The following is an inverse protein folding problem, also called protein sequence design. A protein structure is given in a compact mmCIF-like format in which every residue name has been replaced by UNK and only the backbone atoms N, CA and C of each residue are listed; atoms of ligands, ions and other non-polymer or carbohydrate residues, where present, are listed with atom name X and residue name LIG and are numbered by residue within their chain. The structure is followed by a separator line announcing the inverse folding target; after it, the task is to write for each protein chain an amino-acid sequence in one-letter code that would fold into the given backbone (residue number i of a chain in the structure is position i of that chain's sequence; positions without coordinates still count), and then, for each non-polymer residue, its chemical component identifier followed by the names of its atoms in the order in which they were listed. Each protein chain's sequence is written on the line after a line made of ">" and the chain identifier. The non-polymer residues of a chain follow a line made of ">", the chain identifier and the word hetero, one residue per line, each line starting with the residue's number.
data_IF_376584305445
#
_entry.id   IF_376584305445
#
_cell.length_a   1.000
_cell.length_b   1.000
_cell.length_c   1.000
_cell.angle_alpha   90.00
_cell.angle_beta   90.00
_cell.angle_gamma   90.00
#
_symmetry.space_group_name_H-M   'P 1'
#
loop_
_entity.id
_entity.type
_entity.pdbx_description
1 polymer ?
#
# COMPACT_ATOMS: atom_id res chain seq x y z
N UNK A 1 -2.71 8.89 20.46
CA UNK A 1 -1.55 9.58 19.99
C UNK A 1 -0.94 8.78 18.77
N UNK A 2 -0.80 9.21 17.91
CA UNK A 2 0.09 8.52 16.44
C UNK A 2 1.28 8.17 16.84
N UNK A 3 2.49 9.27 17.46
CA UNK A 3 4.10 9.58 17.99
C UNK A 3 4.08 8.06 19.02
N UNK A 4 3.24 8.41 20.27
CA UNK A 4 3.61 7.08 21.15
C UNK A 4 3.43 5.98 20.11
N UNK A 5 2.39 5.27 18.94
CA UNK A 5 2.67 3.92 18.61
C UNK A 5 3.90 3.89 17.43
N UNK A 6 4.07 5.15 16.75
CA UNK A 6 5.73 5.29 16.27
C UNK A 6 6.82 4.74 17.15
N UNK A 7 6.98 5.34 18.65
CA UNK A 7 7.82 4.92 18.99
C UNK A 7 7.77 3.46 20.07
N UNK A 8 6.12 3.04 20.34
CA UNK A 8 6.48 1.76 20.91
C UNK A 8 6.41 0.67 20.04
N UNK A 9 6.45 0.96 18.64
CA UNK A 9 6.15 -0.25 17.72
C UNK A 9 6.66 -0.38 16.33
N UNK A 10 6.82 0.80 15.55
CA UNK A 10 8.21 1.40 14.53
C UNK A 10 9.48 0.71 14.92
N UNK A 11 9.91 2.28 16.16
CA UNK A 11 11.02 2.36 16.43
C UNK A 11 11.53 0.97 17.98
N UNK A 12 10.83 0.34 18.19
CA UNK A 12 11.03 -0.50 19.22
C UNK A 12 12.24 -1.54 18.46
N UNK A 13 12.89 -2.09 19.24
CA UNK A 13 14.18 -3.04 18.89
C UNK A 13 13.18 -4.19 18.38
N UNK A 14 13.38 -5.00 17.60
CA UNK A 14 13.33 -6.33 17.01
C UNK A 14 14.10 -7.51 16.69
N UNK A 15 13.84 -8.20 17.38
CA UNK A 15 15.23 -9.29 16.95
C UNK A 15 14.65 -10.22 15.94
N UNK A 16 13.59 -9.67 14.77
CA UNK A 16 13.58 -10.21 13.86
C UNK A 16 12.90 -9.19 12.33
N UNK A 17 12.69 -9.27 11.74
CA UNK A 17 12.25 -7.99 10.51
C UNK A 17 10.76 -7.94 11.07
N UNK A 18 10.47 -6.63 11.28
CA UNK A 18 9.24 -6.06 11.18
C UNK A 18 8.68 -5.50 9.86
N UNK A 19 7.28 -5.66 9.93
CA UNK A 19 7.07 -5.01 8.21
C UNK A 19 5.19 -4.54 9.06
N UNK A 20 5.51 -2.81 8.36
CA UNK A 20 4.01 -2.01 8.79
C UNK A 20 3.37 -1.67 7.83
N UNK A 21 2.66 -1.47 7.23
CA UNK A 21 1.44 -1.15 6.72
C UNK A 21 0.65 -0.13 6.61
N UNK A 22 1.21 1.22 6.27
CA UNK A 22 0.66 2.37 6.71
C UNK A 22 -0.31 3.02 5.83
N UNK A 23 -1.49 3.91 6.02
CA UNK A 23 -2.36 4.02 4.71
C UNK A 23 -2.00 5.64 5.41
N UNK A 24 -1.35 6.51 3.69
CA UNK A 24 -0.80 7.83 3.55
C UNK A 24 -2.08 8.65 4.02
N UNK A 25 -2.91 8.43 4.27
CA UNK A 25 -4.31 9.53 4.33
C UNK A 25 -4.25 9.25 5.86
N UNK A 26 -3.94 8.34 6.39
CA UNK A 26 -3.93 8.24 7.91
C UNK A 26 -2.66 9.05 8.82
N UNK A 27 -1.58 9.28 8.40
CA UNK A 27 -0.54 10.42 8.71
C UNK A 27 -0.89 11.70 9.00
N UNK A 28 -1.84 11.80 9.77
CA UNK A 28 -2.31 12.89 10.07
C UNK A 28 -1.63 13.30 11.53
N UNK A 29 -1.18 14.87 10.97
CA UNK A 29 -0.09 15.22 12.97
C UNK A 29 0.76 13.68 13.66
N UNK A 30 1.33 13.33 12.53
CA UNK A 30 2.53 12.41 12.98
C UNK A 30 3.53 13.10 12.41
N UNK A 31 4.97 13.08 13.43
CA UNK A 31 6.39 13.56 12.78
C UNK A 31 6.79 12.39 12.48
N UNK A 32 7.13 12.84 11.12
CA UNK A 32 7.56 11.78 10.06
C UNK A 32 9.00 11.43 9.93
N UNK A 33 9.89 11.92 10.87
CA UNK A 33 11.61 11.49 11.60
C UNK A 33 11.91 10.34 11.15
N UNK A 34 10.80 9.46 12.05
CA UNK A 34 10.94 8.25 12.04
C UNK A 34 11.24 7.48 10.85
N UNK A 35 10.56 7.98 9.65
CA UNK A 35 10.69 7.70 8.24
C UNK A 35 12.15 7.36 8.05
N UNK A 36 13.30 8.33 8.46
CA UNK A 36 14.28 8.11 7.91
C UNK A 36 14.92 7.35 9.01
N UNK A 37 14.56 6.39 9.92
CA UNK A 37 14.96 4.81 10.43
C UNK A 37 14.88 3.40 9.82
N UNK A 38 14.00 3.63 8.86
CA UNK A 38 12.99 2.70 8.55
C UNK A 38 13.36 2.42 6.63
N UNK A 39 13.59 1.23 6.30
CA UNK A 39 12.98 1.49 5.02
C UNK A 39 11.55 1.44 4.62
N UNK A 40 11.75 2.83 3.50
CA UNK A 40 10.47 2.86 3.03
C UNK A 40 9.99 2.31 1.84
N UNK A 41 8.97 1.72 2.11
CA UNK A 41 8.04 0.86 0.39
C UNK A 41 6.99 1.73 0.11
N UNK A 42 7.15 2.50 -0.80
CA UNK A 42 5.81 3.67 -1.98
C UNK A 42 5.09 2.31 -2.59
N UNK A 43 3.96 2.38 -2.23
CA UNK A 43 3.36 1.17 -2.64
C UNK A 43 1.50 1.69 -3.27
N UNK A 44 2.32 2.03 -5.06
CA UNK A 44 1.40 2.50 -5.90
C UNK A 44 0.18 1.58 -6.82
N UNK A 45 -1.10 2.30 -7.62
CA UNK A 45 -1.68 1.66 -7.70
C UNK A 45 -2.50 2.82 -9.18
N UNK A 46 -2.97 2.22 -10.20
CA UNK A 46 -3.47 3.45 -10.97
C UNK A 46 -5.08 3.82 -10.53
N UNK A 47 -4.92 5.04 -10.41
CA UNK A 47 -5.47 5.92 -9.88
C UNK A 47 -6.98 5.47 -10.43
N UNK A 48 -8.07 5.04 -11.74
CA UNK A 48 -8.98 3.96 -11.93
C UNK A 48 -8.63 3.22 -10.92
N UNK A 49 -8.30 2.43 -11.03
CA UNK A 49 -8.62 1.23 -10.38
C UNK A 49 -8.61 1.38 -8.85
N UNK A 50 -7.86 2.51 -8.51
CA UNK A 50 -8.11 2.79 -7.13
C UNK A 50 -9.82 3.14 -6.54
N UNK A 51 -9.99 4.28 -7.38
CA UNK A 51 -11.27 5.15 -7.60
C UNK A 51 -12.39 4.01 -7.83
N UNK A 52 -12.66 2.85 -8.50
CA UNK A 52 -13.57 2.25 -9.30
C UNK A 52 -13.52 0.97 -7.92
N UNK A 53 -12.76 0.50 -7.40
CA UNK A 53 -12.82 -0.02 -6.22
C UNK A 53 -13.25 0.34 -4.82
N UNK A 54 -12.60 1.63 -4.24
CA UNK A 54 -13.42 2.41 -3.43
C UNK A 54 -14.65 2.74 -3.32
N UNK A 55 -15.31 2.93 -4.43
CA UNK A 55 -16.60 3.77 -4.95
C UNK A 55 -17.60 2.60 -4.81
N UNK A 56 -17.11 1.30 -4.25
CA UNK A 56 -17.88 0.48 -4.24
C UNK A 56 -18.50 0.15 -2.84
N UNK A 57 -17.69 0.80 -2.00
CA UNK A 57 -17.52 1.01 -0.36
C UNK A 57 -18.00 2.01 -0.03
N UNK A 58 -17.70 3.14 -0.57
CA UNK A 58 -17.25 4.35 -0.07
C UNK A 58 -17.88 5.72 -1.42
N UNK A 59 -19.29 5.85 -1.29
CA UNK A 59 -19.72 6.50 -2.55
C UNK A 59 -19.52 7.88 -2.81
N UNK A 60 -19.02 8.50 -3.49
CA UNK A 60 -18.05 9.91 -4.24
C UNK A 60 -16.93 10.16 -3.37
N UNK A 61 -15.83 9.15 -3.70
CA UNK A 61 -14.64 9.40 -2.77
C UNK A 61 -13.58 10.67 -3.32
N UNK A 62 -13.54 11.51 -2.59
CA UNK A 62 -12.42 12.46 -2.10
C UNK A 62 -10.99 12.13 -2.91
N UNK A 63 -10.37 13.56 -3.47
CA UNK A 63 -8.53 13.32 -3.54
C UNK A 63 -8.50 12.82 -2.26
N UNK A 64 -8.19 13.10 -1.47
CA UNK A 64 -8.49 12.80 -0.01
C UNK A 64 -8.45 11.12 0.82
N UNK A 65 -9.02 10.39 0.30
CA UNK A 65 -9.71 9.17 -0.07
C UNK A 65 -8.89 8.68 -0.39
N UNK A 66 -8.26 8.66 -1.38
CA UNK A 66 -7.83 8.27 -2.55
C UNK A 66 -5.93 8.41 -1.74
N UNK A 67 -5.59 9.11 -1.61
CA UNK A 67 -4.41 8.94 -1.02
C UNK A 67 -3.13 9.47 -1.92
N UNK A 68 -3.68 9.46 -2.99
CA UNK A 68 -1.98 9.27 -4.13
C UNK A 68 -1.17 10.76 -4.03
N UNK A 69 -2.21 12.01 -3.78
CA UNK A 69 -1.36 13.29 -3.48
C UNK A 69 -0.38 13.06 -2.48
N UNK A 70 -0.64 12.56 -1.56
CA UNK A 70 -0.17 12.71 -0.09
C UNK A 70 1.13 11.21 -0.37
N UNK A 71 0.68 10.04 -0.71
CA UNK A 71 1.68 9.38 -1.28
C UNK A 71 2.93 10.24 -2.15
N UNK A 72 2.53 10.79 -3.19
CA UNK A 72 3.67 11.17 -3.92
C UNK A 72 4.43 12.59 -3.08
N UNK A 73 3.69 13.30 -2.28
CA UNK A 73 4.11 14.13 -1.18
C UNK A 73 5.46 13.61 -0.41
N UNK A 74 4.79 12.69 0.18
CA UNK A 74 5.99 11.88 1.09
C UNK A 74 7.13 10.74 0.43
N UNK A 75 6.36 10.39 -0.85
CA UNK A 75 7.91 10.12 -1.73
C UNK A 75 8.81 11.23 -1.89
N UNK A 76 8.47 12.05 -2.65
CA UNK A 76 9.38 13.75 -2.88
C UNK A 76 9.95 14.30 -1.14
N UNK A 77 9.17 14.22 0.23
CA UNK A 77 9.61 14.45 1.24
C UNK A 77 11.09 13.48 1.56
N UNK A 78 11.03 12.51 1.46
CA UNK A 78 11.80 11.11 1.36
C UNK A 78 13.04 11.25 1.01
N UNK A 79 12.80 11.56 -0.54
CA UNK A 79 14.10 11.98 -0.91
C UNK A 79 14.67 12.79 -0.83
N UNK A 80 14.00 14.24 -0.62
CA UNK A 80 14.58 15.58 -0.51
C UNK A 80 15.61 15.60 0.77
N UNK A 81 15.37 14.63 2.03
CA UNK A 81 15.67 14.14 3.05
C UNK A 81 16.72 13.14 3.26
N UNK A 82 17.30 12.42 2.11
CA UNK A 82 17.98 11.49 1.29
C UNK A 82 18.05 10.10 1.51
N UNK A 83 16.51 9.82 1.71
CA UNK A 83 15.88 8.63 1.39
C UNK A 83 15.81 8.07 0.36
N UNK A 84 15.94 6.98 -0.22
CA UNK A 84 15.67 6.35 -1.26
C UNK A 84 14.95 5.28 -1.22
N UNK A 85 13.17 5.64 -1.19
CA UNK A 85 12.02 4.92 -1.28
C UNK A 85 12.09 3.85 -2.32
N UNK A 86 11.71 2.76 -2.05
CA UNK A 86 11.61 1.47 -3.15
C UNK A 86 9.81 2.04 -3.42
N UNK A 87 10.00 2.30 -5.00
CA UNK A 87 8.56 2.15 -5.59
C UNK A 87 8.18 1.27 -6.09
N UNK A 88 6.74 0.47 -5.30
CA UNK A 88 6.25 -0.93 -5.86
C UNK A 88 4.76 -0.92 -6.22
N UNK A 89 4.75 -0.33 -8.02
CA UNK A 89 3.53 -0.46 -8.48
C UNK A 89 2.27 -2.31 -8.57
N UNK A 90 1.98 -1.90 -8.04
CA UNK A 90 0.71 -3.08 -7.73
C UNK A 90 0.16 -3.98 -9.14
N UNK A 91 0.22 -3.44 -9.94
CA UNK A 91 0.43 -4.21 -11.52
C UNK A 91 1.52 -4.83 -11.82
N UNK A 92 3.03 -4.21 -11.88
CA UNK A 92 4.23 -5.42 -11.82
C UNK A 92 4.43 -6.15 -11.03
N UNK A 93 3.87 -5.95 -9.56
CA UNK A 93 3.64 -7.17 -8.67
C UNK A 93 2.65 -8.35 -9.05
N UNK A 94 1.74 -8.03 -9.49
CA UNK A 94 0.31 -8.91 -9.90
C UNK A 94 0.95 -9.73 -11.07
N UNK A 95 1.56 -9.14 -12.08
CA UNK A 95 2.12 -9.88 -13.32
C UNK A 95 2.87 -11.12 -12.97
N UNK A 96 4.39 -10.81 -12.17
CA UNK A 96 5.08 -10.96 -11.78
C UNK A 96 5.59 -11.47 -10.29
N UNK A 97 4.46 -11.99 -9.45
CA UNK A 97 4.53 -12.11 -8.28
C UNK A 97 6.35 -12.36 -7.27
N UNK A 98 6.52 -13.63 -8.29
CA UNK A 98 7.82 -14.11 -7.55
C UNK A 98 9.01 -13.39 -8.50
N UNK A 99 9.26 -12.84 -9.03
CA UNK A 99 9.97 -12.19 -9.53
C UNK A 99 10.10 -10.88 -8.97
N UNK A 100 9.07 -10.18 -8.55
CA UNK A 100 8.95 -8.55 -8.12
C UNK A 100 9.27 -9.13 -6.56
N UNK A 101 8.75 -9.56 -5.62
CA UNK A 101 9.08 -10.28 -4.41
C UNK A 101 10.47 -10.40 -4.31
N UNK A 102 10.95 -11.25 -5.14
CA UNK A 102 12.44 -11.67 -4.84
C UNK A 102 13.44 -10.48 -5.29
N UNK A 103 13.39 -9.71 -6.38
CA UNK A 103 14.01 -8.13 -6.16
C UNK A 103 13.63 -6.95 -5.09
N UNK A 104 12.05 -7.34 -4.68
CA UNK A 104 12.10 -6.49 -3.15
C UNK A 104 12.64 -7.07 -1.98
N UNK A 105 12.90 -7.86 -2.26
CA UNK A 105 13.55 -8.74 -1.06
C UNK A 105 15.27 -8.71 -0.95
N UNK A 106 15.76 -8.53 -2.39
CA UNK A 106 16.89 -8.65 -2.54
C UNK A 106 17.47 -6.91 -1.96
N UNK A 107 16.48 -5.88 -2.33
CA UNK A 107 16.58 -4.41 -2.38
C UNK A 107 16.44 -4.24 -0.57
N UNK A 108 15.93 -4.98 -0.04
CA UNK A 108 15.85 -4.98 1.62
C UNK A 108 16.91 -5.70 2.25
N UNK A 109 17.57 -5.71 1.56
CA UNK A 109 18.38 -7.35 1.92
C UNK A 109 17.88 -8.01 3.04
N UNK A 110 16.49 -8.56 2.99
CA UNK A 110 15.62 -9.74 3.58
C UNK A 110 15.42 -11.15 2.50
N UNK A 111 15.59 -12.11 3.31
CA UNK A 111 15.76 -13.54 2.33
C UNK A 111 14.09 -14.00 1.94
N UNK A 112 14.19 -13.87 1.04
CA UNK A 112 12.56 -14.40 -0.17
C UNK A 112 12.38 -15.95 0.45
N UNK A 113 11.63 -16.35 0.92
CA UNK A 113 10.76 -16.90 0.81
C UNK A 113 9.37 -17.68 0.05
N UNK A 114 9.12 -18.57 -0.15
CA UNK A 114 8.39 -18.91 -1.28
C UNK A 114 7.06 -19.25 -0.50
N UNK A 115 6.75 -19.46 0.41
CA UNK A 115 6.00 -18.70 1.54
C UNK A 115 4.96 -17.28 1.30
N UNK A 116 6.09 -16.51 0.38
CA UNK A 116 5.20 -14.97 0.73
C UNK A 116 4.36 -14.91 -0.59
N UNK A 117 4.17 -16.06 -1.90
CA UNK A 117 3.85 -16.60 -2.77
C UNK A 117 2.18 -16.64 -2.32
N UNK A 118 2.09 -17.93 -0.93
CA UNK A 118 0.63 -18.36 -0.89
C UNK A 118 0.51 -18.22 0.51
N UNK A 119 -1.23 -18.16 0.77
CA UNK A 119 -1.24 -17.85 2.35
C UNK A 119 -2.48 -18.75 2.65
N UNK A 120 -3.18 -19.19 3.89
CA UNK A 120 -4.53 -20.23 3.92
C UNK A 120 -5.42 -19.29 3.61
N UNK A 121 -6.61 -19.63 3.05
CA UNK A 121 -7.91 -18.88 2.78
C UNK A 121 -8.59 -19.08 4.22
N UNK A 122 -9.38 -17.39 4.48
CA UNK A 122 -10.46 -17.43 5.53
C UNK A 122 -9.49 -16.20 5.86
N UNK A 123 -10.09 -15.92 6.61
CA UNK A 123 -10.06 -14.49 7.91
C UNK A 123 -9.15 -15.30 8.86
N UNK A 124 -8.09 -14.20 9.59
CA UNK A 124 -7.10 -14.57 10.38
C UNK A 124 -7.57 -13.85 11.69
N UNK A 125 -7.08 -14.31 12.68
CA UNK A 125 -7.21 -13.64 14.65
C UNK A 125 -6.97 -12.39 14.14
N UNK A 126 -5.80 -12.20 13.50
CA UNK A 126 -5.30 -11.00 13.53
C UNK A 126 -5.60 -9.62 12.90
N UNK A 127 -6.77 -9.81 11.89
CA UNK A 127 -7.34 -8.74 10.90
C UNK A 127 -7.93 -7.98 12.00
N UNK A 128 -7.68 -6.79 11.35
CA UNK A 128 -8.13 -5.79 12.08
C UNK A 128 -10.41 -5.32 11.92
N UNK A 129 -10.60 -4.46 12.60
CA UNK A 129 -12.11 -4.47 12.13
C UNK A 129 -12.81 -4.08 10.79
N UNK A 130 -11.66 -3.81 10.67
CA UNK A 130 -11.93 -2.69 8.83
C UNK A 130 -11.81 -4.53 7.65
N UNK A 131 -11.53 -5.62 8.28
CA UNK A 131 -11.32 -6.89 7.75
C UNK A 131 -12.86 -7.25 6.96
N UNK A 132 -13.66 -7.17 7.47
CA UNK A 132 -15.32 -7.39 6.61
C UNK A 132 -15.60 -6.29 6.02
N UNK A 133 -14.99 -5.27 5.87
CA UNK A 133 -15.21 -4.31 4.70
C UNK A 133 -14.33 -4.43 3.61
N UNK A 134 -13.30 -4.78 3.72
CA UNK A 134 -12.12 -4.61 2.36
C UNK A 134 -11.30 -5.88 2.63
N UNK A 135 -11.31 -7.14 3.07
CA UNK A 135 -10.52 -8.12 3.33
C UNK A 135 -10.96 -9.05 2.48
N UNK A 136 -12.83 -8.92 1.91
CA UNK A 136 -13.53 -10.62 1.63
C UNK A 136 -12.64 -10.85 0.26
N UNK A 137 -11.85 -10.07 -0.65
CA UNK A 137 -11.30 -11.06 -1.61
C UNK A 137 -9.83 -11.76 -1.32
N UNK A 138 -9.24 -11.32 0.19
CA UNK A 138 -8.43 -11.45 0.13
C UNK A 138 -8.52 -13.02 1.26
N UNK A 139 -9.61 -13.03 1.95
CA UNK A 139 -10.45 -14.35 2.52
C UNK A 139 -10.55 -15.22 1.82
N UNK A 140 -10.64 -14.46 0.35
CA UNK A 140 -11.41 -16.04 -0.35
C UNK A 140 -10.29 -16.29 -1.38
N UNK A 141 -8.41 -16.13 -1.04
CA UNK A 141 -7.81 -16.53 -2.40
C UNK A 141 -6.60 -16.83 -1.15
N UNK A 142 -5.88 -17.84 -1.73
CA UNK A 142 -4.83 -18.59 -1.66
C UNK A 142 -3.04 -18.35 -1.90
N UNK A 143 -3.22 -17.31 -3.01
CA UNK A 143 -2.21 -16.33 -3.96
C UNK A 143 -2.65 -15.68 -4.33
N UNK A 144 -1.27 -15.00 -4.75
CA UNK A 144 -1.96 -14.17 -6.24
C UNK A 144 -2.37 -14.31 -7.16
N UNK A 145 -3.77 -13.30 -7.49
CA UNK A 145 -4.38 -13.95 -8.59
C UNK A 145 -4.06 -13.48 -9.90
N UNK A 146 -3.83 -13.96 -11.18
CA UNK A 146 -3.09 -13.45 -12.23
C UNK A 146 -3.49 -11.99 -12.53
N UNK A 147 -3.00 -10.70 -12.77
CA UNK A 147 -3.25 -10.20 -13.44
C UNK A 147 -3.88 -9.83 -14.75
N UNK A 148 -4.93 -9.31 -14.65
CA UNK A 148 -5.87 -8.86 -16.37
C UNK A 148 -6.26 -7.47 -16.12
N UNK A 149 -5.64 -7.22 -17.10
CA UNK A 149 -6.46 -5.42 -17.17
C UNK A 149 -7.77 -5.33 -17.38
N UNK A 150 -8.56 -4.75 -16.70
CA UNK A 150 -9.61 -4.65 -16.41
C UNK A 150 -9.79 -2.88 -16.86
N UNK A 151 -10.77 -2.88 -18.18
CA UNK A 151 -11.42 -2.03 -18.58
C UNK A 151 -12.27 -1.30 -17.67
N UNK A 152 -11.88 -0.46 -16.94
CA UNK A 152 -12.17 0.49 -15.93
C UNK A 152 -13.33 1.96 -16.40
N UNK A 153 -14.52 1.21 -16.10
CA UNK A 153 -15.67 2.35 -17.07
C UNK A 153 -15.60 3.22 -15.32
N UNK A 154 -15.31 4.79 -15.44
CA UNK A 154 -15.43 5.21 -14.42
C UNK A 154 -16.74 6.58 -14.87
N UNK A 155 -17.58 6.81 -14.21
CA UNK A 155 -18.70 7.70 -14.63
C UNK A 155 -18.55 9.04 -13.92
N UNK A 156 -19.16 10.18 -14.74
CA UNK A 156 -18.98 11.49 -13.87
C UNK A 156 -18.08 11.78 -12.86
N UNK A 157 -18.54 11.99 -11.82
CA UNK A 157 -17.74 12.56 -11.11
C UNK A 157 -16.10 11.69 -10.82
N UNK A 158 -16.29 10.56 -10.84
CA UNK A 158 -14.98 9.38 -10.48
C UNK A 158 -13.92 9.37 -11.78
N UNK A 159 -14.53 9.60 -12.97
CA UNK A 159 -13.49 9.86 -14.09
C UNK A 159 -12.83 11.07 -14.04
N UNK A 160 -13.64 12.53 -13.74
CA UNK A 160 -12.87 13.15 -13.50
C UNK A 160 -11.94 13.43 -11.98
N UNK A 161 -12.30 12.43 -10.87
CA UNK A 161 -11.60 12.74 -10.15
C UNK A 161 -10.44 11.65 -10.24
N UNK A 162 -10.16 10.97 -11.19
CA UNK A 162 -9.28 9.50 -11.94
C UNK A 162 -8.05 10.91 -12.57
N UNK A 163 -8.59 11.49 -13.54
CA UNK A 163 -8.10 12.29 -14.29
C UNK A 163 -7.20 13.47 -13.20
N UNK A 164 -7.70 13.91 -12.13
CA UNK A 164 -6.60 14.73 -10.97
C UNK A 164 -6.11 14.03 -10.10
N UNK A 165 -6.29 12.66 -9.98
CA UNK A 165 -5.30 11.76 -9.22
C UNK A 165 -4.01 11.31 -10.15
N UNK A 166 -4.39 11.56 -12.02
CA UNK A 166 -3.29 10.62 -12.50
C UNK A 166 -2.07 11.43 -12.72
N UNK A 167 -1.83 12.79 -12.58
CA UNK A 167 -0.33 13.58 -12.41
C UNK A 167 0.33 12.77 -10.94
N UNK A 168 -0.13 12.16 -10.12
CA UNK A 168 0.71 11.87 -8.97
C UNK A 168 0.77 10.45 -8.74
N UNK A 169 0.69 9.38 -9.78
CA UNK A 169 1.04 8.22 -10.24
C UNK A 169 1.90 8.02 -11.18
#
# INVERSE_FOLDING_TARGET
>A
DGNKVVNSIILKEHASISFHKLMTHFLIKIDTDFLSEVSNIIFIRNPKEIIASYSKVIPNPKMEDIGVEKQYELYNHLVNIGNNPIVLDSKYLLKNPKIILQKLCLLLAIPFKEKMLNWKKGARQEDGIWAKYWYKNLHNSTGFLPYTEKETNLENSNLVLSVKCQPYY
#
